data_IF_269920232172
#
_entry.id   IF_269920232172
#
_cell.length_a   1.000
_cell.length_b   1.000
_cell.length_c   1.000
_cell.angle_alpha   90.00
_cell.angle_beta   90.00
_cell.angle_gamma   90.00
#
_symmetry.space_group_name_H-M   'P 1'
#
loop_
_entity.id
_entity.type
_entity.pdbx_description
1 polymer ?
#
# COMPACT_ATOMS: atom_id res chain seq x y z
N UNK A 1 27.70 23.74 20.79
CA UNK A 1 27.06 22.55 20.53
C UNK A 1 26.30 22.00 19.46
N UNK A 2 27.11 21.25 19.09
CA UNK A 2 27.17 20.83 17.09
C UNK A 2 25.80 20.76 16.87
N UNK A 3 25.42 21.11 15.29
CA UNK A 3 24.44 20.60 14.54
C UNK A 3 23.94 19.22 14.20
N UNK A 4 25.14 18.64 14.41
CA UNK A 4 25.47 17.26 14.12
C UNK A 4 25.04 16.04 15.26
N UNK A 5 24.88 16.51 16.38
CA UNK A 5 24.23 15.23 17.58
C UNK A 5 22.82 15.12 17.73
N UNK A 6 22.01 16.04 16.78
CA UNK A 6 20.49 16.02 16.63
C UNK A 6 20.01 14.95 15.82
N UNK A 7 20.88 13.95 15.29
CA UNK A 7 20.13 13.12 14.05
C UNK A 7 20.62 11.76 14.26
N UNK A 8 20.28 11.16 15.49
CA UNK A 8 19.78 9.74 15.77
C UNK A 8 19.04 9.53 16.76
N UNK A 9 17.79 10.21 16.84
CA UNK A 9 16.08 9.60 17.09
C UNK A 9 16.09 8.59 15.92
N UNK A 10 16.33 7.01 16.09
CA UNK A 10 15.69 6.31 15.36
C UNK A 10 14.73 6.43 15.63
N UNK A 11 13.52 6.86 14.71
CA UNK A 11 12.81 6.88 14.52
C UNK A 11 12.16 5.38 14.36
N UNK A 12 11.64 4.97 15.59
CA UNK A 12 11.29 3.32 15.68
C UNK A 12 10.02 2.84 14.59
N UNK A 13 10.81 2.13 14.12
CA UNK A 13 9.39 1.95 12.60
C UNK A 13 8.74 0.67 13.14
N UNK A 14 7.28 1.21 12.82
CA UNK A 14 5.91 0.57 13.20
C UNK A 14 6.36 -0.42 12.27
N UNK A 15 6.24 -1.79 12.90
CA UNK A 15 6.09 -3.05 12.87
C UNK A 15 4.84 -3.45 12.93
N UNK A 16 4.37 -3.08 11.49
CA UNK A 16 3.10 -3.80 10.82
C UNK A 16 2.65 -4.80 10.96
N UNK A 17 3.43 -5.90 10.79
CA UNK A 17 2.72 -7.48 11.25
C UNK A 17 2.54 -7.95 12.84
N UNK A 18 3.41 -7.07 13.76
CA UNK A 18 3.21 -7.12 14.81
C UNK A 18 1.29 -6.48 15.09
N UNK A 19 1.39 -5.14 14.75
CA UNK A 19 -0.04 -4.88 14.29
C UNK A 19 -0.99 -5.48 13.47
N UNK A 20 -0.80 -6.21 12.56
CA UNK A 20 -1.94 -7.16 12.08
C UNK A 20 -1.62 -8.77 12.78
N UNK A 21 -0.88 -9.29 13.99
CA UNK A 21 -1.38 -9.90 14.38
C UNK A 21 -1.66 -9.97 15.73
N UNK A 22 -1.90 -8.91 16.18
CA UNK A 22 -2.74 -8.32 17.45
C UNK A 22 -4.05 -7.64 17.13
N UNK A 23 -4.70 -7.53 15.63
CA UNK A 23 -5.56 -7.52 14.75
C UNK A 23 -6.52 -8.55 14.93
N UNK A 24 -5.78 -9.70 15.17
CA UNK A 24 -6.61 -10.97 15.21
C UNK A 24 -6.96 -11.39 16.01
N UNK A 25 -5.99 -10.43 17.52
CA UNK A 25 -7.02 -10.66 18.59
C UNK A 25 -8.24 -10.10 19.04
N UNK A 26 -7.77 -8.64 18.57
CA UNK A 26 -8.54 -7.75 18.49
C UNK A 26 -10.26 -8.36 17.78
N UNK A 27 -9.70 -8.44 16.39
CA UNK A 27 -10.81 -9.23 15.54
C UNK A 27 -12.18 -10.36 16.49
N UNK A 28 -11.34 -11.14 17.51
CA UNK A 28 -11.57 -12.56 18.01
C UNK A 28 -12.04 -11.91 19.34
N UNK A 29 -11.75 -11.28 20.08
CA UNK A 29 -12.21 -10.35 21.10
C UNK A 29 -14.02 -9.87 21.01
N UNK A 30 -14.38 -9.18 20.10
CA UNK A 30 -14.93 -8.10 19.25
C UNK A 30 -16.04 -9.15 18.61
N UNK A 31 -15.55 -10.04 17.73
CA UNK A 31 -16.17 -11.24 17.52
C UNK A 31 -17.37 -12.15 18.13
N UNK A 32 -16.51 -12.17 19.36
CA UNK A 32 -17.00 -13.43 19.84
C UNK A 32 -18.10 -12.11 21.55
N UNK A 33 -17.80 -11.16 21.71
CA UNK A 33 -18.49 -10.31 22.83
C UNK A 33 -19.27 -9.33 21.81
N UNK A 34 -19.12 -9.13 20.78
CA UNK A 34 -20.02 -7.84 20.23
C UNK A 34 -20.23 -8.16 18.55
N UNK A 35 -20.63 -8.86 18.10
CA UNK A 35 -20.48 -9.47 16.73
C UNK A 35 -20.83 -8.49 15.51
N UNK A 36 -21.69 -7.62 16.20
CA UNK A 36 -22.25 -6.22 15.58
C UNK A 36 -21.40 -5.59 15.35
N UNK A 37 -20.39 -5.44 15.94
CA UNK A 37 -19.40 -4.26 15.64
C UNK A 37 -18.33 -4.03 14.50
N UNK A 38 -18.53 -5.33 14.21
CA UNK A 38 -17.86 -5.43 12.67
C UNK A 38 -18.75 -6.36 11.54
N UNK A 39 -19.83 -5.51 10.85
CA UNK A 39 -20.50 -5.90 10.39
C UNK A 39 -20.41 -6.70 8.85
N UNK A 40 -19.17 -6.97 8.94
CA UNK A 40 -18.47 -7.67 7.79
C UNK A 40 -18.40 -8.97 8.33
N UNK A 41 -18.48 -10.33 7.31
CA UNK A 41 -17.72 -11.45 7.88
C UNK A 41 -16.50 -11.83 7.92
N UNK A 42 -15.62 -12.07 8.44
CA UNK A 42 -14.10 -12.05 8.37
C UNK A 42 -13.64 -13.03 7.30
N UNK A 43 -13.82 -13.94 6.54
CA UNK A 43 -13.94 -14.39 5.40
C UNK A 43 -14.67 -14.43 3.96
N UNK A 44 -15.65 -13.18 4.21
CA UNK A 44 -16.39 -12.50 2.91
C UNK A 44 -14.77 -11.74 1.95
N UNK A 45 -14.38 -11.17 2.39
CA UNK A 45 -13.46 -10.63 1.56
C UNK A 45 -12.63 -11.38 1.03
N UNK A 46 -12.32 -12.56 0.65
CA UNK A 46 -11.33 -13.96 0.69
C UNK A 46 -12.26 -14.79 -0.96
N UNK A 47 -13.66 -14.12 -1.19
CA UNK A 47 -14.25 -14.36 -1.93
C UNK A 47 -13.87 -13.68 -3.50
N UNK A 48 -13.49 -14.34 -4.35
CA UNK A 48 -13.40 -13.72 -5.31
C UNK A 48 -14.27 -13.40 -6.43
N UNK A 49 -14.33 -12.41 -7.44
CA UNK A 49 -15.17 -12.32 -8.41
C UNK A 49 -14.45 -11.81 -9.56
N UNK A 50 -15.04 -12.56 -11.08
CA UNK A 50 -13.91 -12.60 -12.20
C UNK A 50 -13.05 -13.60 -11.80
N UNK A 51 -11.99 -13.93 -12.82
CA UNK A 51 -10.43 -14.38 -13.04
C UNK A 51 -9.01 -13.61 -13.29
N UNK A 52 -8.27 -14.51 -12.89
CA UNK A 52 -6.80 -13.73 -13.23
C UNK A 52 -6.90 -12.63 -14.29
N UNK A 53 -7.24 -12.71 -15.73
CA UNK A 53 -7.28 -11.87 -17.00
C UNK A 53 -8.54 -10.68 -16.23
N UNK A 54 -9.45 -10.55 -15.68
CA UNK A 54 -9.98 -9.95 -15.64
C UNK A 54 -9.30 -8.91 -14.10
N UNK A 55 -8.87 -9.66 -13.14
CA UNK A 55 -8.09 -9.00 -12.51
C UNK A 55 -6.71 -8.27 -12.87
N UNK A 56 -6.07 -8.61 -13.89
CA UNK A 56 -5.26 -7.58 -14.52
C UNK A 56 -6.12 -6.70 -15.53
N UNK A 57 -6.77 -7.07 -15.98
CA UNK A 57 -7.58 -5.87 -17.25
C UNK A 57 -8.03 -4.66 -15.86
N UNK A 58 -8.66 -5.02 -14.70
CA UNK A 58 -9.14 -3.97 -13.09
C UNK A 58 -7.41 -3.44 -13.15
N UNK A 59 -6.45 -3.62 -13.13
CA UNK A 59 -5.48 -3.38 -12.50
C UNK A 59 -4.51 -2.80 -13.41
N UNK A 60 -4.47 -2.45 -14.76
CA UNK A 60 -3.84 -2.09 -15.86
C UNK A 60 -3.31 -0.59 -15.05
N UNK A 61 -4.34 -0.20 -14.95
CA UNK A 61 -3.93 1.49 -14.65
C UNK A 61 -3.06 1.95 -13.63
N UNK A 62 -2.27 0.97 -12.90
CA UNK A 62 -1.46 1.30 -11.61
C UNK A 62 -0.26 0.26 -12.44
N UNK A 63 -0.73 -0.59 -13.55
CA UNK A 63 0.59 -0.94 -13.75
C UNK A 63 1.35 0.16 -15.16
N UNK A 64 -0.03 0.98 -15.83
CA UNK A 64 0.63 1.69 -16.32
C UNK A 64 0.99 3.01 -15.91
N UNK A 65 1.00 3.45 -13.95
CA UNK A 65 1.19 4.26 -13.77
C UNK A 65 2.84 4.14 -13.32
N UNK A 66 3.13 2.62 -12.55
CA UNK A 66 4.14 2.25 -12.12
C UNK A 66 5.39 2.43 -13.01
N UNK A 67 5.00 2.29 -14.24
CA UNK A 67 6.11 2.05 -15.75
C UNK A 67 5.80 3.76 -15.90
N UNK A 68 5.15 3.88 -16.22
CA UNK A 68 5.27 5.57 -16.25
C UNK A 68 6.10 6.53 -15.91
N UNK A 69 5.94 6.31 -14.29
CA UNK A 69 7.08 7.67 -13.28
C UNK A 69 8.45 6.48 -13.15
N UNK A 70 8.81 5.57 -13.47
CA UNK A 70 9.92 5.04 -13.26
C UNK A 70 10.58 5.50 -14.57
N UNK A 71 9.70 5.53 -15.92
CA UNK A 71 10.41 6.07 -17.15
C UNK A 71 10.96 7.47 -17.18
N UNK A 72 9.67 8.31 -16.38
CA UNK A 72 10.23 9.35 -15.96
C UNK A 72 10.92 10.02 -15.26
N UNK A 73 11.23 9.01 -14.28
CA UNK A 73 12.34 9.06 -13.29
C UNK A 73 13.95 9.09 -14.05
N UNK A 74 13.89 7.96 -14.65
CA UNK A 74 15.02 7.41 -15.63
C UNK A 74 15.00 8.36 -16.62
N UNK A 75 14.56 9.17 -16.74
CA UNK A 75 14.90 10.83 -17.85
C UNK A 75 15.22 11.83 -16.63
N UNK A 76 14.70 12.22 -15.93
CA UNK A 76 14.66 13.35 -15.48
C UNK A 76 15.84 13.44 -14.30
N UNK A 77 16.56 12.01 -14.27
CA UNK A 77 18.02 11.97 -12.71
C UNK A 77 18.91 10.96 -13.83
N UNK A 78 19.69 11.77 -14.70
CA UNK A 78 20.77 11.61 -15.59
C UNK A 78 22.10 10.91 -14.83
N UNK A 79 22.62 11.63 -13.85
CA UNK A 79 23.78 11.50 -13.41
C UNK A 79 23.85 11.28 -11.73
N UNK A 80 23.06 11.39 -11.04
CA UNK A 80 23.40 11.37 -9.39
C UNK A 80 23.09 10.36 -8.65
N UNK A 81 24.07 9.79 -8.27
CA UNK A 81 23.88 8.02 -7.48
C UNK A 81 23.15 8.07 -6.09
N UNK A 82 22.11 8.39 -6.44
CA UNK A 82 20.97 7.82 -5.29
C UNK A 82 20.20 6.35 -6.33
N UNK A 83 20.54 5.52 -5.01
CA UNK A 83 20.08 4.94 -4.31
C UNK A 83 18.83 4.76 -4.46
N UNK A 84 18.01 3.76 -4.83
CA UNK A 84 17.65 2.98 -4.25
C UNK A 84 17.88 2.47 -3.61
N UNK A 85 17.58 3.22 -2.05
CA UNK A 85 18.40 3.22 -0.75
C UNK A 85 18.16 1.91 -0.39
N UNK A 86 17.39 1.15 -0.38
CA UNK A 86 17.20 -0.47 0.16
C UNK A 86 18.01 -1.11 -0.97
N UNK A 87 18.33 -0.93 -2.60
CA UNK A 87 18.88 -2.05 -3.38
C UNK A 87 20.39 -1.75 -3.87
N UNK A 88 21.03 -0.62 -3.00
CA UNK A 88 22.26 -0.15 -3.70
C UNK A 88 23.22 -1.94 -3.76
N UNK A 89 23.22 -3.15 -3.19
CA UNK A 89 23.93 -3.54 -3.07
C UNK A 89 23.77 -5.03 -4.31
N UNK A 90 22.80 -4.07 -5.44
CA UNK A 90 22.36 -5.08 -6.93
C UNK A 90 22.69 -4.30 -7.53
N UNK A 91 23.18 -3.14 -7.45
CA UNK A 91 23.45 -2.29 -8.69
C UNK A 91 24.23 -3.14 -9.92
N UNK A 92 24.87 -3.75 -9.53
CA UNK A 92 25.97 -4.12 -10.69
C UNK A 92 25.40 -5.55 -11.27
N UNK A 93 24.34 -6.55 -11.12
CA UNK A 93 23.72 -7.71 -11.29
C UNK A 93 22.31 -7.46 -11.87
N UNK A 94 21.96 -7.16 -12.72
CA UNK A 94 20.35 -7.18 -12.93
C UNK A 94 19.07 -8.43 -12.89
N UNK A 95 20.27 -9.68 -12.82
CA UNK A 95 19.48 -10.93 -12.95
C UNK A 95 19.19 -10.88 -11.14
N UNK A 96 20.36 -10.51 -10.69
CA UNK A 96 19.64 -11.24 -9.32
C UNK A 96 19.17 -9.50 -8.50
N UNK A 97 18.92 -8.57 -9.02
CA UNK A 97 17.71 -7.32 -8.75
C UNK A 97 16.37 -8.53 -9.22
N UNK A 98 16.21 -8.79 -10.21
CA UNK A 98 15.41 -9.16 -11.30
C UNK A 98 14.55 -10.31 -9.93
N UNK A 99 15.32 -11.37 -9.79
CA UNK A 99 14.77 -12.49 -8.47
C UNK A 99 14.53 -12.08 -7.30
N UNK A 100 15.70 -10.95 -6.88
CA UNK A 100 15.05 -10.45 -5.35
C UNK A 100 14.06 -9.85 -5.33
N UNK A 101 14.22 -8.78 -6.70
CA UNK A 101 12.87 -7.92 -6.63
C UNK A 101 11.38 -9.02 -7.14
N UNK A 102 11.21 -9.65 -6.95
CA UNK A 102 10.48 -11.55 -7.85
C UNK A 102 9.86 -11.61 -6.21
N UNK A 103 11.06 -11.96 -5.57
CA UNK A 103 10.38 -12.23 -4.28
C UNK A 103 9.86 -11.33 -3.13
N UNK A 104 10.28 -10.24 -3.23
CA UNK A 104 9.98 -9.15 -2.71
C UNK A 104 8.65 -9.05 -2.67
N UNK A 105 8.26 -8.71 -4.43
CA UNK A 105 6.84 -8.54 -4.97
C UNK A 105 5.66 -9.55 -4.35
N UNK A 106 5.85 -10.61 -4.39
CA UNK A 106 5.27 -11.75 -4.17
C UNK A 106 5.61 -11.72 -3.00
N UNK A 107 6.25 -11.64 -1.99
CA UNK A 107 5.68 -12.05 -0.13
C UNK A 107 5.31 -9.88 -0.29
N UNK A 108 5.39 -9.12 -1.02
CA UNK A 108 4.81 -7.94 -0.23
C UNK A 108 3.00 -7.80 -0.71
N UNK A 109 2.93 -8.48 -2.29
CA UNK A 109 1.75 -8.71 -2.37
C UNK A 109 0.88 -9.49 -1.89
N UNK A 110 1.59 -10.36 -1.02
CA UNK A 110 0.63 -11.06 -0.15
C UNK A 110 0.65 -10.79 1.63
N UNK A 111 1.51 -10.15 1.98
CA UNK A 111 1.64 -9.67 3.34
C UNK A 111 1.22 -8.28 3.89
N UNK A 112 1.48 -7.51 2.86
CA UNK A 112 0.72 -6.29 3.01
C UNK A 112 -0.93 -6.40 2.79
N UNK A 113 -0.91 -7.29 1.91
CA UNK A 113 -2.94 -6.86 1.76
C UNK A 113 -3.54 -7.93 2.41
N UNK A 114 -3.09 -9.07 3.18
CA UNK A 114 -3.45 -9.27 4.36
C UNK A 114 -3.25 -8.26 5.54
N UNK A 115 -2.12 -7.87 5.61
CA UNK A 115 -1.88 -7.15 6.84
C UNK A 115 -2.91 -5.98 6.70
N UNK A 116 -3.19 -5.33 6.02
CA UNK A 116 -3.82 -3.40 5.46
C UNK A 116 -5.24 -3.93 5.07
N UNK A 117 -5.45 -4.91 4.15
CA UNK A 117 -6.72 -4.71 3.51
C UNK A 117 -7.68 -5.71 4.40
N UNK A 118 -7.55 -6.39 5.09
CA UNK A 118 -7.94 -7.76 6.21
C UNK A 118 -7.84 -7.53 7.41
N UNK A 119 -6.54 -7.73 8.31
CA UNK A 119 -6.70 -7.83 9.56
C UNK A 119 -6.57 -6.46 10.05
N UNK A 120 -5.88 -5.63 9.61
CA UNK A 120 -5.97 -3.97 10.39
C UNK A 120 -6.98 -3.24 9.85
N UNK A 121 -7.56 -3.81 8.61
CA UNK A 121 -8.66 -2.98 8.63
C UNK A 121 -10.38 -3.51 9.03
N UNK A 122 -10.62 -4.44 9.43
CA UNK A 122 -11.46 -5.49 10.33
C UNK A 122 -11.54 -4.84 11.24
N UNK A 123 -10.54 -4.87 12.04
CA UNK A 123 -9.72 -4.49 13.89
C UNK A 123 -10.36 -3.01 13.79
N UNK A 124 -9.65 -2.12 12.70
CA UNK A 124 -9.86 -0.72 13.17
C UNK A 124 -11.46 -0.47 12.95
N UNK A 125 -12.27 -1.27 11.84
CA UNK A 125 -14.38 -1.00 12.07
C UNK A 125 -14.32 -1.10 13.62
N UNK A 126 -14.41 -1.81 14.51
CA UNK A 126 -14.17 -1.83 15.79
C UNK A 126 -13.56 -0.64 16.74
N UNK A 127 -12.48 -0.43 16.48
CA UNK A 127 -11.44 0.65 17.22
C UNK A 127 -12.03 1.77 17.20
N UNK A 128 -12.64 2.17 15.91
CA UNK A 128 -13.01 3.45 15.44
C UNK A 128 -14.27 3.77 16.10
N UNK A 129 -15.38 2.72 16.22
CA UNK A 129 -16.85 2.63 17.13
C UNK A 129 -16.10 2.65 18.67
N UNK A 130 -15.63 2.38 19.13
CA UNK A 130 -15.31 2.55 20.89
C UNK A 130 -14.71 4.29 21.38
N UNK A 131 -14.15 5.11 20.59
CA UNK A 131 -14.01 6.12 20.52
C UNK A 131 -15.16 7.02 20.21
N UNK A 132 -15.99 6.53 19.24
CA UNK A 132 -17.15 6.95 18.92
C UNK A 132 -18.18 7.13 20.22
N UNK A 133 -18.63 5.85 20.39
CA UNK A 133 -19.18 5.63 21.45
C UNK A 133 -18.81 6.26 22.80
N UNK A 134 -17.49 6.75 22.83
CA UNK A 134 -16.87 7.26 24.14
C UNK A 134 -16.78 8.73 23.88
N UNK A 135 -16.98 9.49 22.45
CA UNK A 135 -17.04 10.87 22.35
C UNK A 135 -18.76 11.20 21.66
N UNK A 136 -19.61 10.89 22.43
CA UNK A 136 -21.01 11.06 22.35
C UNK A 136 -21.77 10.00 21.22
N UNK A 137 -21.60 9.42 20.92
CA UNK A 137 -22.22 8.65 20.18
C UNK A 137 -23.11 7.94 20.46
N UNK A 138 -23.47 7.44 21.89
CA UNK A 138 -24.64 6.53 22.78
C UNK A 138 -25.61 8.41 22.32
N UNK A 139 -25.22 9.31 22.38
CA UNK A 139 -26.11 10.26 22.18
C UNK A 139 -26.66 10.69 21.02
N UNK A 140 -26.52 9.72 19.56
CA UNK A 140 -27.20 9.96 18.77
C UNK A 140 -26.08 11.21 17.88
N UNK A 141 -24.78 11.01 17.82
CA UNK A 141 -23.74 12.19 18.27
C UNK A 141 -22.48 11.52 17.81
N UNK A 142 -21.62 11.28 16.88
CA UNK A 142 -20.25 10.65 17.60
C UNK A 142 -19.21 11.98 16.50
N UNK A 143 -18.04 11.94 17.52
CA UNK A 143 -17.31 13.55 16.84
C UNK A 143 -16.49 12.47 15.53
N UNK A 144 -15.97 10.81 15.83
CA UNK A 144 -15.07 10.20 14.53
C UNK A 144 -16.37 9.96 13.64
N UNK A 145 -17.58 9.54 13.99
CA UNK A 145 -18.40 9.72 12.86
C UNK A 145 -18.83 10.77 12.23
N UNK A 146 -18.42 12.35 12.62
CA UNK A 146 -19.12 13.81 12.11
C UNK A 146 -18.13 13.37 11.33
N UNK A 147 -16.66 13.49 11.51
CA UNK A 147 -15.14 13.99 10.77
C UNK A 147 -15.31 12.87 9.90
N UNK A 148 -15.72 11.91 10.25
CA UNK A 148 -15.79 10.81 8.24
C UNK A 148 -16.66 11.34 7.42
N UNK A 149 -17.74 11.54 7.70
CA UNK A 149 -19.17 12.03 6.83
C UNK A 149 -19.04 13.19 6.53
N UNK A 150 -18.49 14.21 7.19
CA UNK A 150 -18.12 15.47 6.86
C UNK A 150 -16.82 15.92 6.26
N UNK A 151 -15.87 15.35 6.36
CA UNK A 151 -14.54 16.25 6.39
C UNK A 151 -13.82 15.00 5.21
N UNK A 152 -13.46 13.91 6.01
CA UNK A 152 -12.27 12.61 5.90
C UNK A 152 -12.79 11.78 5.06
N UNK A 153 -14.45 11.73 4.72
CA UNK A 153 -15.21 10.76 3.75
C UNK A 153 -15.14 11.70 2.47
N UNK A 154 -15.55 12.80 2.37
CA UNK A 154 -15.54 13.46 1.13
C UNK A 154 -14.48 13.80 0.72
N UNK A 155 -13.40 13.86 1.33
CA UNK A 155 -11.59 14.04 0.71
C UNK A 155 -11.52 13.08 -0.18
N UNK A 156 -11.59 12.14 0.43
CA UNK A 156 -11.25 10.46 0.16
C UNK A 156 -11.88 9.93 -1.33
N UNK A 157 -13.28 10.79 -0.99
CA UNK A 157 -14.48 10.20 -2.14
C UNK A 157 -14.07 10.97 -3.32
N UNK A 158 -13.94 12.73 -3.20
CA UNK A 158 -12.86 13.01 -4.19
C UNK A 158 -11.88 12.83 -5.06
N UNK A 159 -10.79 12.74 -3.97
CA UNK A 159 -9.68 11.98 -4.71
C UNK A 159 -9.59 10.68 -4.97
N UNK A 160 -11.16 9.57 -4.82
CA UNK A 160 -10.93 8.51 -5.55
C UNK A 160 -11.71 8.48 -6.46
N UNK A 161 -12.21 10.44 -7.28
CA UNK A 161 -13.30 10.32 -8.46
C UNK A 161 -14.55 9.43 -8.30
N UNK A 162 -15.05 9.07 -7.09
CA UNK A 162 -16.13 8.60 -6.64
C UNK A 162 -16.44 7.08 -6.63
N UNK A 163 -15.28 6.38 -7.05
CA UNK A 163 -15.09 5.21 -7.78
C UNK A 163 -15.26 4.20 -6.14
N UNK A 164 -14.78 4.82 -5.35
CA UNK A 164 -15.22 4.09 -3.58
C UNK A 164 -16.24 4.84 -2.78
N UNK A 165 -17.17 5.19 -3.38
CA UNK A 165 -17.97 5.89 -3.01
C UNK A 165 -19.06 5.00 -1.73
N UNK A 166 -19.34 3.55 -3.06
CA UNK A 166 -20.51 2.82 -2.38
C UNK A 166 -19.74 2.30 -0.91
N UNK A 167 -18.47 2.15 -1.17
CA UNK A 167 -17.44 1.72 -0.10
C UNK A 167 -17.27 2.59 1.38
N UNK A 168 -16.71 4.12 0.97
CA UNK A 168 -17.06 5.09 1.82
C UNK A 168 -18.15 5.28 2.69
N UNK A 169 -19.17 5.18 1.71
CA UNK A 169 -20.59 5.62 2.95
C UNK A 169 -21.29 4.43 2.52
N UNK A 170 -20.88 3.32 2.47
CA UNK A 170 -21.06 1.89 2.39
C UNK A 170 -22.54 1.75 3.71
N UNK A 171 -23.73 0.65 3.13
CA UNK A 171 -24.80 0.02 3.73
C UNK A 171 -24.19 -0.07 5.52
N UNK A 172 -22.75 -0.97 5.22
CA UNK A 172 -22.16 -1.64 6.54
C UNK A 172 -21.48 0.07 7.36
N UNK A 173 -21.73 1.16 7.47
CA UNK A 173 -21.71 2.14 7.90
C UNK A 173 -20.69 2.78 7.53
N UNK A 174 -20.51 4.57 7.88
CA UNK A 174 -19.46 4.90 8.19
C UNK A 174 -18.14 4.67 8.87
N UNK A 175 -17.72 3.74 10.00
CA UNK A 175 -16.76 3.18 10.42
C UNK A 175 -16.23 2.07 9.64
N UNK A 176 -16.87 1.61 8.41
CA UNK A 176 -16.28 0.18 7.71
C UNK A 176 -14.99 1.53 6.23
N UNK A 177 -15.92 2.91 6.10
CA UNK A 177 -15.25 3.67 5.47
C UNK A 177 -14.22 4.54 5.79
N UNK A 178 -14.43 5.05 7.26
CA UNK A 178 -13.44 5.55 8.29
C UNK A 178 -12.17 3.97 8.53
N UNK A 179 -12.55 3.16 8.99
CA UNK A 179 -11.31 1.81 9.14
C UNK A 179 -10.53 1.50 7.85
N UNK A 180 -10.89 1.90 6.35
CA UNK A 180 -10.72 1.80 5.23
C UNK A 180 -9.81 2.88 5.04
N UNK A 181 -10.17 4.08 5.63
CA UNK A 181 -9.01 5.21 5.27
C UNK A 181 -7.99 5.03 6.74
N UNK A 182 -7.99 4.64 7.95
CA UNK A 182 -7.34 4.57 8.74
C UNK A 182 -6.46 3.29 8.57
N UNK A 183 -6.84 2.08 7.75
CA UNK A 183 -6.33 0.81 7.55
C UNK A 183 -4.77 1.56 6.18
N UNK A 184 -5.13 2.57 5.33
CA UNK A 184 -4.31 3.23 4.69
C UNK A 184 -3.51 4.09 4.62
N UNK A 185 -3.72 4.93 5.82
CA UNK A 185 -3.01 5.72 6.56
C UNK A 185 -1.82 4.73 6.93
N UNK A 186 -1.68 3.96 7.69
CA UNK A 186 -1.06 3.12 7.97
C UNK A 186 -0.41 2.55 7.36
N UNK A 187 -0.75 1.74 6.19
CA UNK A 187 -0.11 1.32 4.48
C UNK A 187 0.78 2.41 4.01
N UNK A 188 0.45 4.07 3.71
CA UNK A 188 0.82 4.82 3.26
C UNK A 188 2.47 5.63 4.66
N UNK A 189 1.77 5.16 6.02
CA UNK A 189 3.26 5.19 6.82
C UNK A 189 4.39 4.80 6.78
N UNK A 190 3.84 3.02 5.96
CA UNK A 190 4.94 2.08 5.83
C UNK A 190 6.05 2.68 4.81
N UNK A 191 5.77 3.57 3.89
CA UNK A 191 5.99 3.55 2.69
C UNK A 191 6.54 5.47 2.92
N UNK A 192 6.76 5.92 3.89
CA UNK A 192 7.50 7.37 4.45
C UNK A 192 8.91 7.67 3.97
N UNK A 193 9.36 6.53 3.54
CA UNK A 193 10.96 6.08 3.74
C UNK A 193 11.21 7.07 2.15
N UNK A 194 9.99 6.94 1.62
CA UNK A 194 9.90 7.42 -0.24
C UNK A 194 9.78 8.68 -0.09
N UNK A 195 9.98 9.52 1.12
CA UNK A 195 9.25 10.57 0.61
C UNK A 195 8.11 11.24 0.18
N UNK A 196 8.33 12.62 0.00
CA UNK A 196 6.64 13.45 -0.03
C UNK A 196 5.75 12.28 -1.05
N UNK A 197 6.72 11.80 -2.56
CA UNK A 197 5.97 11.37 -3.35
C UNK A 197 5.23 9.88 -3.08
N UNK A 198 6.44 9.27 -2.49
CA UNK A 198 5.93 8.06 -2.19
C UNK A 198 4.80 7.97 -1.11
N UNK A 199 4.82 8.97 -0.35
CA UNK A 199 3.59 8.85 0.95
C UNK A 199 2.15 9.19 0.39
N UNK A 200 2.40 10.18 -1.03
CA UNK A 200 0.91 10.58 -1.88
C UNK A 200 0.55 9.21 -3.06
N UNK A 201 1.75 8.88 -3.54
CA UNK A 201 2.12 7.31 -4.15
C UNK A 201 0.65 6.18 -3.71
N UNK A 202 1.62 6.21 -2.39
CA UNK A 202 1.16 5.01 -1.37
C UNK A 202 -0.21 5.35 -1.05
N UNK A 203 -0.44 6.53 -0.58
CA UNK A 203 -1.78 6.81 -0.36
C UNK A 203 -2.88 6.22 -1.45
N UNK A 204 -2.75 6.66 -2.94
CA UNK A 204 -3.81 6.60 -3.95
C UNK A 204 -3.72 4.91 -4.11
N UNK A 205 -2.66 4.26 -4.40
CA UNK A 205 -2.40 3.09 -4.54
C UNK A 205 -3.38 2.00 -3.38
N UNK A 206 -3.21 2.58 -2.48
CA UNK A 206 -3.68 1.70 -1.41
C UNK A 206 -4.95 2.00 -1.55
N UNK A 207 -5.49 3.02 -1.84
CA UNK A 207 -6.84 3.24 -1.65
C UNK A 207 -7.71 2.24 -3.03
N UNK A 208 -6.66 2.38 -4.62
CA UNK A 208 -6.94 1.99 -5.33
C UNK A 208 -7.41 -0.16 -5.10
N UNK A 209 -6.50 -0.32 -4.49
CA UNK A 209 -6.24 -1.72 -3.81
C UNK A 209 -7.22 -2.12 -3.18
N UNK A 210 -7.77 -1.03 -2.25
CA UNK A 210 -9.35 -1.55 -1.18
C UNK A 210 -10.74 -1.35 -2.78
N UNK A 211 -10.50 -0.58 -3.35
CA UNK A 211 -11.17 -0.63 -4.96
C UNK A 211 -11.13 -2.10 -5.44
N UNK A 212 -10.23 -2.92 -5.45
CA UNK A 212 -10.26 -4.07 -5.95
C UNK A 212 -10.52 -5.28 -5.32
N UNK A 213 -10.08 -4.74 -4.02
CA UNK A 213 -10.60 -5.99 -2.63
C UNK A 213 -11.95 -5.54 -2.59
N UNK A 214 -13.13 -4.92 -2.62
CA UNK A 214 -14.27 -4.70 -2.63
C UNK A 214 -14.85 -5.11 -4.01
N UNK A 215 -14.22 -5.12 -5.09
CA UNK A 215 -14.90 -5.12 -6.01
C UNK A 215 -15.02 -7.22 -6.46
N UNK A 216 -13.24 -7.34 -6.15
CA UNK A 216 -13.06 -8.63 -7.03
C UNK A 216 -12.38 -9.47 -6.15
N UNK A 217 -12.21 -9.15 -4.35
CA UNK A 217 -12.19 -9.62 -3.36
C UNK A 217 -10.38 -9.73 -3.59
N UNK A 218 -9.62 -10.13 -1.94
CA UNK A 218 -8.46 -10.19 -1.50
C UNK A 218 -7.37 -10.69 -2.72
N UNK A 219 -8.14 -11.92 -2.64
CA UNK A 219 -7.05 -12.83 -4.08
C UNK A 219 -6.46 -11.64 -5.61
N UNK A 220 -7.68 -10.80 -5.96
CA UNK A 220 -7.14 -10.53 -6.60
C UNK A 220 -6.61 -8.82 -6.52
N UNK A 221 -6.66 -8.43 -5.29
CA UNK A 221 -5.68 -7.29 -4.54
C UNK A 221 -4.21 -8.17 -4.33
N UNK A 222 -4.22 -8.97 -3.84
CA UNK A 222 -2.86 -9.78 -3.98
C UNK A 222 -2.26 -10.21 -5.21
N UNK A 223 -2.64 -10.23 -6.15
CA UNK A 223 -2.27 -10.81 -7.23
C UNK A 223 -2.00 -9.72 -8.07
N UNK A 224 -2.69 -8.21 -8.08
CA UNK A 224 -2.62 -7.12 -8.64
C UNK A 224 -1.42 -6.45 -8.18
N UNK A 225 -1.48 -6.31 -6.94
CA UNK A 225 0.06 -5.77 -5.89
C UNK A 225 0.94 -6.70 -6.24
N UNK A 226 1.03 -7.75 -6.61
CA UNK A 226 2.50 -9.06 -6.56
C UNK A 226 3.27 -8.31 -8.03
N UNK A 227 1.95 -7.84 -8.85
CA UNK A 227 2.28 -7.65 -10.41
C UNK A 227 2.62 -5.85 -10.53
N UNK A 228 2.14 -5.67 -10.07
CA UNK A 228 2.46 -3.80 -9.89
C UNK A 228 3.75 -4.20 -9.38
N UNK A 229 4.71 -4.47 -8.30
CA UNK A 229 5.55 -4.50 -7.80
C UNK A 229 6.96 -5.38 -8.82
N UNK A 230 6.44 -6.46 -9.07
CA UNK A 230 7.37 -7.40 -10.17
C UNK A 230 7.64 -6.56 -11.56
N UNK A 231 6.68 -5.81 -12.12
CA UNK A 231 6.46 -5.00 -13.23
C UNK A 231 7.91 -3.65 -13.23
N UNK A 232 7.77 -3.32 -11.71
CA UNK A 232 8.53 -2.39 -11.35
C UNK A 232 9.66 -2.88 -11.30
N UNK A 233 10.16 -3.98 -10.29
CA UNK A 233 11.85 -4.72 -10.59
C UNK A 233 11.75 -5.37 -11.92
N UNK A 234 11.18 -5.56 -12.61
CA UNK A 234 11.69 -5.59 -13.69
C UNK A 234 11.99 -5.06 -14.98
N UNK A 235 11.52 -3.56 -14.57
CA UNK A 235 11.63 -2.38 -15.26
C UNK A 235 13.27 -2.07 -14.99
N UNK A 236 13.26 -2.22 -13.43
CA UNK A 236 14.60 -1.31 -13.16
C UNK A 236 15.35 -2.43 -13.16
N UNK A 237 15.41 -3.92 -13.14
CA UNK A 237 16.95 -5.03 -13.83
C UNK A 237 16.94 -4.55 -14.67
N UNK A 238 15.96 -4.47 -16.12
CA UNK A 238 15.85 -4.70 -17.53
C UNK A 238 16.93 -3.71 -17.96
N UNK A 239 16.74 -2.11 -17.09
CA UNK A 239 17.17 -0.84 -17.39
C UNK A 239 18.87 -0.67 -16.55
N UNK A 240 19.22 -1.37 -15.73
CA UNK A 240 20.30 -1.86 -14.60
C UNK A 240 21.54 -2.57 -15.97
N UNK A 241 20.52 -3.76 -16.66
CA UNK A 241 21.73 -4.63 -17.51
C UNK A 241 22.01 -3.69 -18.74
N UNK A 242 20.83 -3.07 -19.03
CA UNK A 242 21.77 -2.32 -20.34
C UNK A 242 22.48 -1.38 -19.99
N UNK A 243 22.40 -0.53 -18.52
CA UNK A 243 23.00 0.49 -18.49
C UNK A 243 24.26 -0.18 -18.28
N UNK A 244 24.79 -1.64 -17.29
CA UNK A 244 26.16 -1.83 -17.55
C UNK A 244 27.15 -2.72 -18.84
N UNK A 245 25.65 -2.99 -19.63
CA UNK A 245 25.93 -3.45 -20.98
C UNK A 245 27.09 -2.32 -21.80
N UNK A 246 26.09 -1.46 -21.96
CA UNK A 246 26.59 0.03 -22.14
C UNK A 246 27.96 0.23 -21.86
N UNK A 247 28.21 0.51 -20.44
CA UNK A 247 29.48 0.78 -19.74
C UNK A 247 30.60 0.07 -20.17
N UNK A 248 30.45 -1.51 -20.12
CA UNK A 248 31.19 -2.05 -20.79
C UNK A 248 31.77 -2.21 -22.29
N UNK A 249 30.89 -1.60 -23.22
CA UNK A 249 31.22 -1.48 -24.66
C UNK A 249 32.18 0.26 -24.67
N UNK A 250 31.62 0.80 -23.61
CA UNK A 250 32.67 2.07 -23.73
C UNK A 250 33.63 2.15 -23.30
N UNK A 251 34.09 1.02 -22.07
CA UNK A 251 35.31 0.76 -21.74
C UNK A 251 36.30 0.09 -22.68
N UNK A 252 35.45 -0.98 -23.37
CA UNK A 252 36.35 -1.50 -24.68
C UNK A 252 36.85 -0.84 -25.76
N UNK A 253 35.98 0.15 -26.17
CA UNK A 253 36.11 1.15 -26.79
C UNK A 253 37.51 1.85 -26.40
N UNK A 254 37.82 2.24 -25.22
CA UNK A 254 38.78 3.56 -24.70
C UNK A 254 39.82 2.43 -24.00
N UNK A 255 39.88 1.05 -24.54
CA UNK A 255 41.29 0.29 -23.84
C UNK A 255 41.66 -0.13 -25.61
N UNK A 256 41.04 0.47 -26.79
CA UNK A 256 41.49 0.38 -27.96
C UNK A 256 41.96 -1.69 -28.24
N UNK A 257 41.04 -2.32 -27.89
CA UNK A 257 40.09 -3.46 -27.90
C UNK A 257 39.21 -3.33 -29.27
#
# INVERSE_FOLDING_TARGET
>A
MTARKKKEEKVKGHNSLLTAIGSIIVIAIVKALWPQLIPIETWSLWKSTGGFGDWIKVGWPIFAWGLGINLIFTFIRDDDHRDYAGFRHFRDDGLRLWITGTLISLRAGIVEEIAYRWLIFLAAIAMIRIPNFLFFGFLGFGIPEWFHNHVWGPVANWTTFQQLQPYIFSEYGWAAGAAMLTSNSFFRDGHKYQGLFGIINAWFLGMFFFWIMFTHGLWAAIVVHTLYDFLIFTYAAAYVSFKNSSARRRSRRSNGY
#
